data_IF_942579899671
#
_entry.id   IF_942579899671
#
_cell.length_a   1.000
_cell.length_b   1.000
_cell.length_c   1.000
_cell.angle_alpha   90.00
_cell.angle_beta   90.00
_cell.angle_gamma   90.00
#
_symmetry.space_group_name_H-M   'P 1'
#
loop_
_entity.id
_entity.type
_entity.pdbx_description
1 polymer ?
#
# COMPACT_ATOMS: atom_id res chain seq x y z
N UNK A 1 -11.56 -8.22 0.42
CA UNK A 1 -10.46 -7.62 -0.43
C UNK A 1 -9.27 -8.57 -0.70
N UNK A 2 -8.80 -9.02 0.40
CA UNK A 2 -7.58 -10.33 0.75
C UNK A 2 -8.39 -11.43 -0.69
N UNK A 3 -7.46 -11.90 -1.00
CA UNK A 3 -7.90 -13.37 -1.76
C UNK A 3 -8.51 -14.46 -0.97
N UNK A 4 -8.09 -14.21 0.44
CA UNK A 4 -8.26 -15.29 1.28
C UNK A 4 -9.94 -14.64 2.39
N UNK A 5 -9.92 -13.71 1.73
CA UNK A 5 -10.89 -13.26 2.84
C UNK A 5 -10.79 -12.88 4.01
N UNK A 6 -9.22 -13.17 4.77
CA UNK A 6 -8.88 -13.01 6.28
C UNK A 6 -8.06 -11.63 6.36
N UNK A 7 -7.84 -11.22 7.62
CA UNK A 7 -7.23 -9.60 7.75
C UNK A 7 -5.79 -9.99 7.78
N UNK A 8 -5.41 -11.35 8.57
CA UNK A 8 -4.17 -11.49 8.07
C UNK A 8 -3.53 -12.05 6.87
N UNK A 9 -2.41 -12.49 6.92
CA UNK A 9 -1.42 -13.21 5.57
C UNK A 9 -2.23 -13.69 4.21
N UNK A 10 -1.70 -12.87 3.29
CA UNK A 10 -2.45 -12.87 1.55
C UNK A 10 -2.33 -11.44 0.63
N UNK A 11 -2.18 -11.69 -0.14
CA UNK A 11 -2.43 -10.67 -1.37
C UNK A 11 -3.88 -10.05 -1.35
N UNK A 12 -3.95 -8.70 -1.75
CA UNK A 12 -5.34 -7.89 -2.43
C UNK A 12 -5.26 -8.74 -3.33
N UNK A 13 -6.67 -9.25 -3.92
CA UNK A 13 -7.63 -9.80 -5.17
C UNK A 13 -7.06 -8.38 -5.92
N UNK A 14 -6.77 -8.85 -7.39
CA UNK A 14 -6.49 -7.44 -8.55
C UNK A 14 -8.01 -6.88 -8.60
N UNK A 15 -9.24 -7.29 -8.40
CA UNK A 15 -10.55 -6.74 -8.55
C UNK A 15 -11.17 -5.68 -7.68
N UNK A 16 -9.79 -5.58 -6.71
CA UNK A 16 -10.02 -4.76 -6.19
C UNK A 16 -8.63 -3.50 -5.80
N UNK A 17 -8.00 -3.63 -6.75
CA UNK A 17 -6.94 -2.71 -6.95
C UNK A 17 -6.94 -1.20 -6.78
N UNK A 18 -8.43 -0.73 -7.90
CA UNK A 18 -8.44 0.51 -8.10
C UNK A 18 -9.43 1.09 -6.44
N UNK A 19 -10.28 -0.17 -6.03
CA UNK A 19 -10.99 0.14 -4.50
C UNK A 19 -10.01 0.32 -3.40
N UNK A 20 -8.74 -0.64 -3.62
CA UNK A 20 -7.95 0.03 -2.38
C UNK A 20 -7.40 1.18 -2.55
N UNK A 21 -6.85 1.52 -3.73
CA UNK A 21 -6.36 3.04 -4.03
C UNK A 21 -6.96 4.11 -3.31
N UNK A 22 -8.55 3.87 -3.58
CA UNK A 22 -9.34 5.14 -3.48
C UNK A 22 -9.61 5.20 -2.20
N UNK A 23 -9.36 3.95 -1.51
CA UNK A 23 -9.20 3.97 0.31
C UNK A 23 -8.28 4.60 0.72
N UNK A 24 -7.42 5.03 0.24
CA UNK A 24 -5.85 6.05 0.43
C UNK A 24 -6.86 7.41 0.33
N UNK A 25 -7.73 7.71 -0.39
CA UNK A 25 -7.75 9.36 -0.69
C UNK A 25 -8.80 9.35 0.39
N UNK A 26 -9.87 8.56 0.36
CA UNK A 26 -11.04 8.54 2.01
C UNK A 26 -10.49 8.75 2.84
N UNK A 27 -8.99 8.06 3.45
CA UNK A 27 -8.22 8.09 4.55
C UNK A 27 -7.56 9.51 4.26
N UNK A 28 -7.24 10.13 3.43
CA UNK A 28 -6.32 11.25 3.86
C UNK A 28 -7.54 12.53 4.16
N UNK A 29 -8.64 12.28 3.50
CA UNK A 29 -9.77 13.63 3.26
C UNK A 29 -10.35 13.04 4.53
N UNK A 30 -11.01 12.27 5.22
CA UNK A 30 -11.35 11.93 6.76
C UNK A 30 -10.48 12.63 7.78
N UNK A 31 -8.87 12.83 7.60
CA UNK A 31 -8.12 13.47 8.19
C UNK A 31 -8.21 14.76 7.85
N UNK A 32 -8.33 15.32 6.79
CA UNK A 32 -8.35 16.74 6.28
C UNK A 32 -9.27 17.68 7.01
N UNK A 33 -10.71 16.97 6.92
CA UNK A 33 -12.05 17.09 7.69
C UNK A 33 -11.68 17.47 9.48
N UNK A 34 -10.59 16.85 9.40
CA UNK A 34 -10.41 17.04 11.32
C UNK A 34 -8.70 18.24 11.18
N UNK A 35 -8.72 18.65 10.19
CA UNK A 35 -7.47 19.48 9.80
C UNK A 35 -6.12 18.46 10.42
N UNK A 36 -5.84 17.09 9.96
CA UNK A 36 -4.79 16.88 10.19
C UNK A 36 -4.16 16.63 8.91
N UNK A 37 -3.13 17.13 8.73
CA UNK A 37 -2.32 17.21 7.38
C UNK A 37 -0.98 15.92 7.54
N UNK A 38 -0.79 15.22 6.77
CA UNK A 38 0.23 14.51 6.11
C UNK A 38 1.79 14.85 5.52
N UNK A 39 2.92 14.17 5.75
CA UNK A 39 4.07 14.65 5.14
C UNK A 39 4.15 13.39 4.12
N UNK A 40 3.60 12.29 4.19
CA UNK A 40 3.80 11.01 3.65
C UNK A 40 2.91 9.57 3.91
N UNK A 41 3.33 8.84 3.10
CA UNK A 41 2.33 7.04 3.48
C UNK A 41 3.68 6.12 3.16
N UNK A 42 3.55 5.22 3.36
CA UNK A 42 3.69 3.74 2.78
C UNK A 42 2.41 3.12 2.05
N UNK A 43 2.75 2.56 1.11
CA UNK A 43 1.50 1.66 0.34
C UNK A 43 1.16 0.50 1.09
N UNK A 44 2.24 0.08 2.00
CA UNK A 44 2.20 -0.90 2.94
C UNK A 44 3.07 -1.23 4.20
N UNK A 45 2.83 -1.48 4.82
CA UNK A 45 3.56 -2.00 6.15
C UNK A 45 3.93 -3.35 5.60
N UNK A 46 5.26 -3.48 5.76
CA UNK A 46 5.86 -4.82 5.76
C UNK A 46 5.26 -5.74 4.54
N UNK A 47 5.56 -5.28 3.09
CA UNK A 47 5.16 -5.94 2.53
C UNK A 47 5.29 -7.54 2.00
N UNK A 48 6.62 -7.86 1.99
CA UNK A 48 7.04 -9.17 2.46
C UNK A 48 6.63 -9.90 3.51
N UNK A 49 6.32 -9.44 4.59
CA UNK A 49 5.55 -10.17 5.61
C UNK A 49 4.16 -10.66 5.42
N UNK A 50 3.35 -9.83 4.71
CA UNK A 50 1.73 -10.38 4.62
C UNK A 50 2.35 -12.11 3.47
N UNK A 51 3.22 -12.02 3.51
CA UNK A 51 3.29 -13.43 2.73
C UNK A 51 3.75 -14.82 3.45
N UNK A 52 4.54 -14.18 4.30
CA UNK A 52 4.99 -15.02 5.86
C UNK A 52 3.60 -15.98 7.03
N UNK A 53 3.74 -17.43 6.26
CA UNK A 53 2.82 -17.96 6.77
C UNK A 53 2.62 -17.90 8.19
N UNK A 54 4.20 -17.88 8.99
CA UNK A 54 3.85 -17.22 10.66
C UNK A 54 3.42 -16.51 11.08
N UNK A 55 3.07 -15.49 10.52
CA UNK A 55 2.41 -14.48 10.71
C UNK A 55 0.97 -14.39 11.50
N UNK A 56 1.09 -13.52 12.49
CA UNK A 56 -0.70 -13.87 13.04
C UNK A 56 -0.79 -12.02 13.14
N UNK A 57 -0.99 -11.52 12.62
CA UNK A 57 -0.68 -9.67 13.07
C UNK A 57 -1.18 -9.50 11.48
N UNK A 58 -2.13 -8.08 11.62
CA UNK A 58 -2.86 -7.64 10.66
C UNK A 58 -2.02 -7.33 9.31
N UNK A 59 -1.86 -8.05 8.37
CA UNK A 59 -0.69 -7.54 7.37
C UNK A 59 -1.44 -7.75 5.82
N UNK A 60 -0.70 -7.56 4.72
CA UNK A 60 -1.30 -7.54 3.58
C UNK A 60 0.20 -7.48 2.76
N UNK A 61 -0.18 -9.20 1.61
CA UNK A 61 1.46 -9.17 0.99
C UNK A 61 1.56 -8.52 -0.26
N UNK A 62 2.46 -8.04 -0.74
CA UNK A 62 3.02 -7.81 -1.83
C UNK A 62 4.12 -8.44 -2.30
N UNK A 63 4.28 -8.80 -3.42
CA UNK A 63 5.79 -8.64 -3.89
C UNK A 63 5.89 -7.31 -4.85
N UNK A 64 7.53 -7.21 -5.21
CA UNK A 64 7.11 -5.57 -6.14
C UNK A 64 6.98 -5.96 -7.27
N UNK A 65 6.82 -7.21 -7.78
CA UNK A 65 6.23 -7.53 -9.40
C UNK A 65 4.81 -7.26 -9.58
N UNK A 66 4.04 -7.02 -7.96
CA UNK A 66 2.65 -6.65 -8.37
C UNK A 66 2.38 -5.34 -7.40
N UNK A 67 3.36 -4.40 -6.43
CA UNK A 67 3.45 -3.52 -5.95
C UNK A 67 3.93 -2.29 -6.79
N UNK A 68 4.64 -2.48 -7.70
CA UNK A 68 4.82 -1.92 -9.01
C UNK A 68 4.16 -1.40 -9.79
N UNK A 69 3.34 -2.07 -10.19
CA UNK A 69 2.26 -1.71 -11.62
C UNK A 69 0.57 -1.06 -10.85
N UNK A 70 1.03 -2.02 -9.51
CA UNK A 70 -0.56 -0.95 -8.36
C UNK A 70 -0.15 -0.12 -8.68
N UNK A 71 1.10 0.55 -8.08
CA UNK A 71 1.45 1.71 -7.91
C UNK A 71 1.50 3.10 -8.88
N UNK A 72 1.80 2.75 -10.19
CA UNK A 72 2.19 3.32 -11.25
C UNK A 72 0.56 3.44 -11.60
N UNK A 73 -0.64 2.30 -11.77
CA UNK A 73 -1.43 2.61 -12.65
C UNK A 73 -2.65 2.72 -12.06
N UNK A 74 -2.62 2.40 -10.27
CA UNK A 74 -3.69 2.81 -9.41
C UNK A 74 -3.51 3.62 -8.66
N UNK A 75 -2.93 3.93 -7.72
CA UNK A 75 -2.44 4.43 -6.29
C UNK A 75 -1.79 5.58 -6.41
N UNK A 76 -0.93 5.83 -7.79
CA UNK A 76 -0.35 7.38 -7.89
C UNK A 76 -1.61 8.33 -8.68
N UNK A 77 -2.34 7.74 -9.64
CA UNK A 77 -3.19 8.63 -10.60
C UNK A 77 -3.76 9.13 -9.21
N UNK A 78 -4.80 7.98 -8.64
CA UNK A 78 -5.48 8.02 -7.89
C UNK A 78 -5.41 9.36 -6.54
N UNK A 79 -4.30 8.80 -6.21
CA UNK A 79 -3.72 10.18 -5.26
C UNK A 79 -3.66 11.03 -5.56
N UNK A 80 -2.86 11.90 -6.67
CA UNK A 80 -2.92 12.73 -8.05
C UNK A 80 -4.22 13.34 -7.88
N UNK A 81 -5.35 12.89 -8.73
CA UNK A 81 -6.53 13.37 -8.58
C UNK A 81 -7.46 13.37 -7.48
N UNK A 82 -6.58 12.54 -6.52
CA UNK A 82 -7.23 13.37 -5.14
C UNK A 82 -6.51 14.42 -4.64
N UNK A 83 -5.87 14.95 -4.97
CA UNK A 83 -5.24 16.21 -4.44
C UNK A 83 -4.06 15.50 -3.53
N UNK A 84 -3.86 14.72 -2.92
CA UNK A 84 -2.55 14.22 -2.45
C UNK A 84 -1.56 13.77 -2.90
N UNK A 85 -1.12 13.91 -4.47
CA UNK A 85 -0.03 14.02 -4.96
C UNK A 85 0.85 14.49 -4.79
N UNK A 86 1.02 15.68 -3.64
CA UNK A 86 2.12 15.92 -2.78
C UNK A 86 3.00 15.63 -1.93
N UNK A 87 2.27 14.40 -1.19
CA UNK A 87 2.56 13.71 0.00
C UNK A 87 3.45 12.74 -0.66
N UNK A 88 4.61 12.52 0.25
CA UNK A 88 6.00 11.43 -0.17
C UNK A 88 5.36 10.23 0.57
N UNK A 89 5.90 9.27 -1.21
CA UNK A 89 5.06 8.16 -1.03
C UNK A 89 6.37 7.52 -0.52
N UNK A 90 6.81 6.69 0.49
CA UNK A 90 7.61 5.72 0.63
C UNK A 90 7.34 4.24 0.38
N UNK A 91 7.99 3.88 -0.38
CA UNK A 91 8.25 2.24 -1.06
C UNK A 91 9.18 1.21 0.07
N UNK A 92 9.07 0.22 -0.10
CA UNK A 92 9.38 -1.05 0.97
C UNK A 92 8.90 -1.01 2.54
N UNK A 93 9.01 -0.19 3.40
CA UNK A 93 8.63 0.05 4.63
C UNK A 93 8.63 -1.26 5.35
N UNK A 94 9.89 -2.35 4.96
CA UNK A 94 9.82 -3.55 5.69
C UNK A 94 11.90 -3.32 6.18
N UNK A 95 11.95 -4.19 6.57
CA UNK A 95 13.73 -4.83 6.62
C UNK A 95 14.44 -4.35 5.68
N UNK A 96 15.65 -3.48 6.34
CA UNK A 96 16.48 -3.57 5.34
C UNK A 96 17.26 -4.05 4.58
N UNK A 97 17.17 -5.65 5.06
CA UNK A 97 17.67 -6.53 3.94
C UNK A 97 16.76 -7.30 2.46
N UNK A 98 15.50 -5.96 2.61
CA UNK A 98 14.77 -6.61 1.00
C UNK A 98 15.66 -4.91 0.58
N UNK A 99 16.71 -4.93 0.76
CA UNK A 99 17.30 -3.82 -0.05
C UNK A 99 19.18 -4.47 -0.76
N UNK A 100 19.30 -4.21 -1.86
CA UNK A 100 18.85 -2.56 -2.94
C UNK A 100 17.70 -3.94 -4.03
N UNK A 101 17.07 -5.02 -3.81
CA UNK A 101 16.17 -6.04 -4.57
C UNK A 101 14.70 -5.58 -4.88
N UNK A 102 13.97 -4.57 -3.52
CA UNK A 102 12.66 -4.13 -3.50
C UNK A 102 13.06 -2.33 -4.36
N UNK A 103 14.27 -1.84 -4.19
CA UNK A 103 14.30 -0.69 -4.98
C UNK A 103 14.89 -0.75 -6.27
N UNK A 104 14.67 -2.19 -6.82
CA UNK A 104 15.79 -2.48 -8.12
C UNK A 104 14.51 -2.75 -8.59
N UNK A 105 13.43 -2.39 -9.45
CA UNK A 105 12.57 -2.18 -10.34
C UNK A 105 12.49 -1.88 -11.71
#
# INVERSE_FOLDING_TARGET
>A
MKINGTTVISHLAEEYYQVWADYFVKYFDAYEHQEISFWGYSPQNEPVQGSDHGVKIISMGWTKENQTPWIADYLGPTMEKGGYGDLKMMILDDNRSRLPGWAET
#
